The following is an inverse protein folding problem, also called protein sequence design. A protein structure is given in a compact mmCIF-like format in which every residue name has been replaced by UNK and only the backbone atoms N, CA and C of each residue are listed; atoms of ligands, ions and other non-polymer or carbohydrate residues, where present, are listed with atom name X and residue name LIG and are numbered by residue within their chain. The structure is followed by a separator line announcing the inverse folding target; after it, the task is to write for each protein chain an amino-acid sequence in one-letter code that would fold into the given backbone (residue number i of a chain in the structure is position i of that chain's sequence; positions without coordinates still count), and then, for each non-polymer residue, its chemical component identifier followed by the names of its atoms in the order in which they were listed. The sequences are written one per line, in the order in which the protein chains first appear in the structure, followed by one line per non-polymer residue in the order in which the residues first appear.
data_IF_551380395418
#
_entry.id   IF_551380395418
#
_cell.length_a   1.000
_cell.length_b   1.000
_cell.length_c   1.000
_cell.angle_alpha   90.00
_cell.angle_beta   90.00
_cell.angle_gamma   90.00
#
_symmetry.space_group_name_H-M   'P 1'
#
loop_
_entity.id
_entity.type
_entity.pdbx_description
1 polymer ?
#
# COMPACT_ATOMS: atom_id res chain seq x y z
N UNK A 1 12.70 4.27 -13.59
CA UNK A 1 11.46 4.37 -12.75
C UNK A 1 11.79 5.75 -12.15
N UNK A 2 10.29 5.96 -11.56
CA UNK A 2 10.69 7.95 -10.98
C UNK A 2 10.20 7.39 -9.26
N UNK A 3 11.63 7.10 -8.55
CA UNK A 3 11.91 6.32 -7.32
C UNK A 3 10.84 7.42 -6.04
N UNK A 4 11.41 8.58 -6.22
CA UNK A 4 10.39 9.85 -5.35
C UNK A 4 9.26 9.81 -5.07
N UNK A 5 8.85 9.69 -6.79
CA UNK A 5 7.45 9.85 -6.51
C UNK A 5 6.65 8.66 -6.37
N UNK A 6 7.01 7.12 -7.01
CA UNK A 6 6.66 6.22 -6.32
C UNK A 6 6.23 6.20 -4.53
N UNK A 7 7.51 6.43 -3.69
CA UNK A 7 7.72 6.38 -2.66
C UNK A 7 6.52 7.56 -1.99
N UNK A 8 6.68 8.88 -2.42
CA UNK A 8 5.80 9.52 -1.77
C UNK A 8 4.25 8.99 -2.46
N UNK A 9 3.89 8.80 -3.46
CA UNK A 9 2.70 7.79 -3.85
C UNK A 9 2.04 6.85 -2.65
N UNK A 10 3.16 6.00 -2.75
CA UNK A 10 3.10 5.34 -1.54
C UNK A 10 2.68 5.98 0.55
N UNK A 11 3.64 6.82 0.70
CA UNK A 11 2.93 7.50 1.90
C UNK A 11 1.96 7.76 1.94
N UNK A 12 1.74 8.91 0.47
CA UNK A 12 0.20 9.34 0.89
C UNK A 12 -1.13 8.29 0.62
N UNK A 13 -0.72 7.08 0.38
CA UNK A 13 -1.86 6.26 0.30
C UNK A 13 -1.64 5.84 1.69
N UNK A 14 -0.78 5.12 2.03
CA UNK A 14 -0.64 4.80 3.91
C UNK A 14 -1.05 5.89 4.70
N UNK A 15 -1.15 6.99 4.48
CA UNK A 15 -1.87 8.06 5.48
C UNK A 15 -3.16 8.03 5.37
N UNK A 16 -3.63 8.13 3.82
CA UNK A 16 -5.28 8.29 4.05
C UNK A 16 -6.07 6.72 4.65
N UNK A 17 -5.00 5.71 3.81
CA UNK A 17 -5.07 4.47 4.90
C UNK A 17 -5.27 4.31 6.30
N UNK A 18 -4.44 4.97 6.89
CA UNK A 18 -4.55 5.16 8.36
C UNK A 18 -5.16 6.01 8.90
N UNK A 19 -5.88 7.42 8.40
CA UNK A 19 -6.78 7.94 8.50
C UNK A 19 -8.57 7.11 8.38
N UNK A 20 -8.81 6.24 7.17
CA UNK A 20 -10.18 5.98 7.21
C UNK A 20 -9.94 4.42 8.32
N UNK A 21 -8.82 4.27 8.52
CA UNK A 21 -9.28 2.87 9.61
C UNK A 21 -9.54 3.92 10.72
N UNK A 22 -9.07 4.78 11.26
CA UNK A 22 -9.40 5.42 11.93
C UNK A 22 -10.76 6.19 12.14
N UNK A 23 -11.13 6.20 11.20
CA UNK A 23 -12.25 7.04 11.04
C UNK A 23 -13.28 5.49 11.58
N UNK A 24 -12.91 4.80 10.45
CA UNK A 24 -13.97 3.51 11.08
C UNK A 24 -13.76 2.90 12.46
N UNK A 25 -12.91 3.11 13.07
CA UNK A 25 -12.62 3.14 14.75
C UNK A 25 -13.43 3.64 15.48
N UNK A 26 -13.93 4.97 15.10
CA UNK A 26 -15.22 5.60 15.49
C UNK A 26 -16.65 4.90 15.37
N UNK A 27 -16.49 3.81 14.40
CA UNK A 27 -17.50 3.08 14.21
C UNK A 27 -17.59 1.47 14.78
N UNK A 28 -16.63 1.63 15.66
CA UNK A 28 -16.53 0.05 16.60
C UNK A 28 -15.43 -1.04 15.81
N UNK A 29 -14.96 -0.67 14.54
CA UNK A 29 -13.53 -1.11 14.16
C UNK A 29 -12.65 -1.26 16.08
N UNK A 30 -12.38 -2.96 16.42
CA UNK A 30 -11.31 -2.77 17.26
C UNK A 30 -9.64 -2.57 17.16
N UNK A 31 -9.53 -2.22 16.10
CA UNK A 31 -8.21 -2.72 15.61
C UNK A 31 -7.62 -1.19 15.55
N UNK A 32 -6.47 -1.26 16.49
CA UNK A 32 -5.86 0.20 16.20
C UNK A 32 -4.32 -0.23 15.62
N UNK A 33 -4.38 -0.09 14.77
CA UNK A 33 -2.83 -0.44 13.36
C UNK A 33 -1.97 0.70 14.11
N UNK A 34 -1.75 1.45 14.60
CA UNK A 34 -0.48 2.49 14.91
C UNK A 34 -0.04 1.99 16.36
N UNK A 35 -1.14 1.29 17.58
CA UNK A 35 -1.11 1.11 18.34
C UNK A 35 -0.12 -0.70 18.49
N UNK A 36 -1.01 -1.53 17.46
CA UNK A 36 -0.37 -2.86 16.84
C UNK A 36 0.80 -2.69 16.66
N UNK A 37 1.38 -2.08 15.62
CA UNK A 37 2.19 -1.61 14.62
C UNK A 37 4.02 -1.27 15.50
N UNK A 38 2.91 0.00 16.55
CA UNK A 38 4.22 -0.10 17.66
C UNK A 38 4.45 -0.61 18.47
N UNK A 39 3.95 -1.76 19.08
CA UNK A 39 3.92 -2.55 20.13
C UNK A 39 4.80 -3.97 19.51
N UNK A 40 4.74 -4.28 18.42
CA UNK A 40 5.55 -4.67 17.74
C UNK A 40 6.96 -4.54 17.17
N UNK A 41 7.24 -3.37 17.16
CA UNK A 41 8.17 -2.73 17.54
C UNK A 41 8.86 -2.38 19.17
N UNK A 42 8.29 -3.36 20.33
CA UNK A 42 8.23 -3.21 21.39
C UNK A 42 8.03 -2.04 22.36
N UNK A 43 7.75 -0.66 21.97
CA UNK A 43 7.07 0.19 22.32
C UNK A 43 5.68 -0.19 23.42
N UNK A 44 5.89 0.47 24.35
CA UNK A 44 4.51 0.36 25.16
C UNK A 44 3.37 0.61 24.85
N UNK A 45 1.95 0.07 25.02
CA UNK A 45 1.15 0.77 24.80
C UNK A 45 0.76 1.92 24.67
N UNK A 46 0.80 3.03 26.00
CA UNK A 46 0.64 4.21 25.80
C UNK A 46 1.51 4.87 25.06
N UNK A 47 2.14 4.14 24.40
CA UNK A 47 3.62 5.65 23.55
C UNK A 47 3.37 4.95 22.29
N UNK A 48 2.87 3.39 21.96
CA UNK A 48 2.99 3.20 20.90
C UNK A 48 2.41 3.34 19.42
N UNK A 49 1.75 3.78 19.70
CA UNK A 49 1.15 4.73 18.27
C UNK A 49 1.79 5.57 17.50
N UNK A 50 2.39 6.57 17.65
CA UNK A 50 3.48 7.13 17.13
C UNK A 50 4.47 6.14 16.08
N UNK A 51 5.50 5.62 17.09
CA UNK A 51 6.11 4.64 16.10
C UNK A 51 5.76 3.76 15.16
N UNK A 52 4.02 3.07 15.60
CA UNK A 52 3.34 2.62 14.71
C UNK A 52 3.27 2.99 13.41
N UNK A 53 2.85 4.21 13.74
CA UNK A 53 1.94 5.21 12.58
C UNK A 53 3.37 5.38 11.51
N UNK A 54 4.49 5.98 12.39
CA UNK A 54 5.42 6.17 11.80
C UNK A 54 6.02 4.90 10.20
N UNK A 55 6.27 3.50 11.07
CA UNK A 55 6.66 2.32 11.03
C UNK A 55 5.20 1.90 9.45
N UNK A 56 4.06 2.08 9.71
CA UNK A 56 3.23 1.92 8.68
C UNK A 56 3.23 3.07 7.20
N UNK A 57 3.28 4.03 7.37
CA UNK A 57 3.51 5.01 7.01
C UNK A 57 5.29 4.85 6.24
N UNK A 58 6.03 4.73 6.48
CA UNK A 58 7.24 4.04 5.72
C UNK A 58 7.21 2.80 5.06
N UNK A 59 6.71 2.22 5.49
CA UNK A 59 6.58 0.72 4.80
C UNK A 59 5.53 0.98 3.72
N UNK A 60 4.74 2.04 3.88
CA UNK A 60 3.53 2.13 2.50
C UNK A 60 4.85 2.95 1.61
N UNK A 61 5.50 3.72 2.03
CA UNK A 61 6.51 4.28 1.36
C UNK A 61 7.56 3.34 -0.04
N UNK A 62 7.71 2.07 1.03
CA UNK A 62 8.42 0.93 0.11
C UNK A 62 7.73 0.21 -0.74
N UNK A 63 6.23 -0.21 -0.38
CA UNK A 63 5.54 -0.81 -1.29
C UNK A 63 5.16 0.11 -2.24
N UNK A 64 5.02 1.52 -2.30
CA UNK A 64 4.79 2.28 -3.41
C UNK A 64 5.75 1.98 -4.57
N UNK A 65 7.21 1.84 -3.79
CA UNK A 65 8.55 1.85 -4.87
C UNK A 65 8.09 -0.14 -5.49
N UNK A 66 7.86 -1.04 -4.89
CA UNK A 66 7.25 -2.31 -5.35
C UNK A 66 5.81 -2.40 -6.73
N UNK A 67 4.79 -1.24 -5.82
CA UNK A 67 3.92 -0.95 -7.21
C UNK A 67 4.46 -0.10 -8.82
N UNK A 68 5.69 0.39 -8.13
CA UNK A 68 5.95 1.01 -9.42
C UNK A 68 6.51 0.31 -10.20
N UNK A 69 7.52 -0.51 -10.01
CA UNK A 69 8.12 -1.57 -10.65
C UNK A 69 7.32 -2.35 -11.26
N UNK A 70 6.06 -3.13 -10.57
CA UNK A 70 5.05 -3.39 -11.61
C UNK A 70 4.42 -3.28 -12.60
N UNK A 71 4.24 -1.18 -12.43
CA UNK A 71 3.97 -0.18 -13.35
C UNK A 71 4.66 -0.24 -14.56
N UNK A 72 6.00 -0.33 -14.09
CA UNK A 72 7.24 -0.25 -15.21
C UNK A 72 7.28 -1.20 -15.87
N UNK A 73 7.74 -2.76 -15.68
CA UNK A 73 8.05 -3.64 -15.66
C UNK A 73 7.04 -4.91 -16.25
N UNK A 74 5.70 -4.96 -15.57
CA UNK A 74 5.09 -5.57 -16.17
C UNK A 74 3.80 -5.52 -16.89
N UNK A 75 3.16 -4.22 -16.49
CA UNK A 75 1.70 -3.86 -16.79
C UNK A 75 2.24 -2.62 -17.99
N UNK A 76 3.21 -1.71 -17.86
CA UNK A 76 3.82 -0.31 -18.79
C UNK A 76 2.75 0.43 -18.53
N UNK A 77 1.94 0.72 -17.55
CA UNK A 77 0.85 1.74 -16.82
C UNK A 77 0.10 1.66 -16.01
N UNK A 78 0.33 3.40 -15.08
CA UNK A 78 -0.35 3.33 -13.96
C UNK A 78 -1.88 3.87 -14.21
N UNK A 79 -2.40 3.93 -13.17
CA UNK A 79 -3.66 4.47 -13.23
C UNK A 79 -4.24 3.61 -12.22
N UNK A 80 -5.59 3.99 -11.46
CA UNK A 80 -6.33 3.82 -10.69
C UNK A 80 -6.79 2.81 -10.58
N UNK A 81 -7.44 2.13 -11.76
CA UNK A 81 -7.66 0.65 -12.26
C UNK A 81 -6.43 -0.34 -12.36
N UNK A 82 -5.31 0.05 -12.65
CA UNK A 82 -4.50 -0.84 -12.67
C UNK A 82 -3.83 -1.01 -11.03
N UNK A 83 -2.96 0.09 -10.05
CA UNK A 83 -3.44 0.18 -9.15
C UNK A 83 -4.17 -0.80 -8.19
N UNK A 84 -5.15 -0.52 -8.50
CA UNK A 84 -6.60 -1.18 -7.70
C UNK A 84 -5.93 -3.03 -7.90
N UNK A 85 -5.76 -3.38 -9.77
CA UNK A 85 -5.42 -5.03 -9.36
C UNK A 85 -4.41 -4.98 -8.86
N UNK A 86 -3.22 -4.27 -8.98
CA UNK A 86 -1.79 -4.43 -8.05
C UNK A 86 -2.59 -4.48 -6.64
N UNK A 87 -2.99 -3.89 -6.16
CA UNK A 87 -3.55 -3.97 -4.89
C UNK A 87 -4.42 -5.03 -4.87
N UNK A 88 -5.01 -5.96 -5.39
CA UNK A 88 -5.47 -7.47 -4.68
C UNK A 88 -4.29 -8.21 -4.27
N UNK A 89 -3.18 -8.13 -5.09
CA UNK A 89 -2.18 -9.00 -5.29
C UNK A 89 -1.83 -8.69 -3.82
N UNK A 90 -1.32 -7.58 -3.40
CA UNK A 90 -0.49 -6.63 -2.12
C UNK A 90 -1.90 -6.80 -0.78
N UNK A 91 -2.99 -7.18 -1.13
CA UNK A 91 -4.41 -7.58 -0.06
C UNK A 91 -3.88 -9.09 -0.47
N UNK A 92 -3.68 -10.07 -0.64
CA UNK A 92 -3.76 -11.46 -0.78
C UNK A 92 -2.39 -11.57 0.00
N UNK A 93 -1.38 -11.16 -0.33
CA UNK A 93 0.14 -11.19 0.70
C UNK A 93 0.23 -10.62 1.73
N UNK A 94 -0.68 -9.16 1.57
CA UNK A 94 -0.71 -9.28 3.21
C UNK A 94 -1.38 -9.31 3.82
N UNK A 95 -2.68 -9.88 3.59
CA UNK A 95 -3.85 -10.98 4.43
C UNK A 95 -2.94 -12.25 4.89
N UNK A 96 -2.14 -13.27 4.31
CA UNK A 96 -1.40 -14.31 4.57
C UNK A 96 -0.43 -13.73 5.30
N UNK A 97 -0.05 -12.53 5.17
CA UNK A 97 1.69 -12.65 5.95
C UNK A 97 1.13 -12.05 7.32
N UNK A 98 -0.64 -12.12 7.90
CA UNK A 98 -1.13 -11.03 9.27
C UNK A 98 -1.28 -12.58 9.86
N UNK A 99 -1.08 -13.61 9.30
CA UNK A 99 -0.98 -15.18 9.97
C UNK A 99 0.52 -15.73 10.69
N UNK A 100 0.97 -14.89 10.22
CA UNK A 100 2.61 -14.63 10.93
C UNK A 100 3.06 -13.90 11.94
N UNK A 101 1.98 -12.79 12.32
CA UNK A 101 1.71 -11.42 13.52
C UNK A 101 1.84 -12.45 14.82
N UNK A 102 1.12 -13.41 15.22
CA UNK A 102 1.18 -13.98 16.52
C UNK A 102 2.67 -14.33 17.10
N UNK A 103 3.55 -14.99 16.23
CA UNK A 103 4.50 -15.35 16.24
C UNK A 103 5.60 -14.26 16.30
N UNK A 104 5.64 -13.25 15.50
CA UNK A 104 6.18 -12.02 15.46
C UNK A 104 6.23 -11.19 16.61
N UNK A 105 4.43 -11.04 17.31
CA UNK A 105 4.41 -9.73 17.67
C UNK A 105 4.52 -10.14 19.17
N UNK A 106 5.07 -9.46 20.20
CA UNK A 106 5.06 -9.87 21.71
C UNK A 106 4.49 -9.75 22.33
N UNK A 107 2.98 -8.65 22.33
CA UNK A 107 1.72 -9.19 23.08
C UNK A 107 0.47 -10.07 21.92
N UNK A 108 0.84 -10.75 21.02
CA UNK A 108 -0.10 -11.37 20.70
C UNK A 108 0.32 -13.35 21.61
N UNK A 109 -0.56 -14.12 21.23
CA UNK A 109 -2.18 -13.55 21.54
C UNK A 109 -3.02 -13.39 22.55
N UNK A 110 -1.80 -12.76 23.65
CA UNK A 110 -2.33 -11.98 25.18
C UNK A 110 -1.26 -11.05 25.62
N UNK A 111 -2.15 -10.03 25.72
CA UNK A 111 -3.18 -9.77 25.34
C UNK A 111 -4.11 -9.11 24.53
N UNK A 112 -3.25 -9.37 23.36
CA UNK A 112 -4.04 -8.33 22.02
C UNK A 112 -4.16 -9.96 20.84
N UNK A 113 -6.19 -9.86 20.76
CA UNK A 113 -5.93 -10.93 20.18
C UNK A 113 -5.26 -10.90 18.82
N UNK A 114 -5.04 -12.18 18.32
CA UNK A 114 -4.94 -12.40 16.97
C UNK A 114 -5.28 -11.95 15.66
N UNK A 115 -5.03 -11.14 14.61
CA UNK A 115 -6.41 -10.61 13.68
C UNK A 115 -6.51 -11.91 12.71
N UNK A 116 -5.70 -12.76 12.22
CA UNK A 116 -6.26 -13.81 11.98
C UNK A 116 -6.14 -13.62 10.39
N UNK A 117 -6.18 -14.14 9.29
CA UNK A 117 -5.46 -14.05 7.84
C UNK A 117 -7.32 -12.62 6.96
N UNK A 118 -6.49 -11.66 6.61
CA UNK A 118 -7.57 -10.48 6.12
C UNK A 118 -8.27 -10.47 7.67
N UNK A 119 -7.56 -10.07 8.51
CA UNK A 119 -8.58 -9.35 9.83
C UNK A 119 -9.58 -10.60 10.27
N UNK A 120 -10.51 -11.15 9.81
CA UNK A 120 -11.06 -12.34 10.01
C UNK A 120 -11.51 -12.09 11.51
N UNK A 121 -10.66 -12.42 12.47
CA UNK A 121 -10.95 -12.92 13.89
C UNK A 121 -11.33 -11.49 14.62
N UNK A 122 -11.43 -10.38 13.78
CA UNK A 122 -12.21 -9.17 14.27
C UNK A 122 -13.48 -8.88 13.40
N UNK A 123 -13.85 -10.19 12.82
CA UNK A 123 -15.33 -10.23 12.40
C UNK A 123 -15.45 -9.33 10.34
N UNK A 124 -16.57 -9.91 9.65
CA UNK A 124 -16.57 -9.50 8.40
C UNK A 124 -16.36 -8.30 7.92
N UNK A 125 -16.87 -6.83 8.98
CA UNK A 125 -16.84 -5.33 9.04
C UNK A 125 -15.19 -5.56 8.43
N UNK A 126 -13.81 -5.93 9.57
CA UNK A 126 -12.73 -5.79 9.45
C UNK A 126 -12.21 -6.23 8.31
N UNK A 127 -12.59 -7.62 7.89
CA UNK A 127 -12.25 -8.32 6.48
C UNK A 127 -12.84 -7.34 5.45
N UNK A 128 -13.35 -6.73 5.41
CA UNK A 128 -13.98 -6.19 3.85
C UNK A 128 -13.32 -4.54 4.40
N UNK A 129 -13.14 -4.23 5.55
CA UNK A 129 -12.76 -2.44 5.54
C UNK A 129 -10.64 -3.18 5.35
N UNK A 130 -9.91 -4.49 5.52
CA UNK A 130 -9.32 -4.62 5.13
C UNK A 130 -8.95 -4.46 3.54
N UNK A 131 -9.81 -5.57 3.01
CA UNK A 131 -9.67 -5.67 0.94
C UNK A 131 -10.11 -4.40 0.48
N UNK A 132 -11.12 -3.54 1.29
CA UNK A 132 -10.88 -2.06 0.57
C UNK A 132 -9.96 -1.13 0.70
N UNK A 133 -9.30 -0.95 1.51
CA UNK A 133 -8.32 0.05 2.19
C UNK A 133 -7.13 -0.47 1.15
N UNK A 134 -6.84 -1.75 0.60
CA UNK A 134 -5.85 -1.96 0.25
C UNK A 134 -6.16 -1.85 -1.55
N UNK A 135 -7.01 -2.07 -1.97
CA UNK A 135 -7.51 -1.25 -3.20
C UNK A 135 -7.62 -0.05 -3.35
N UNK A 136 -7.90 0.91 -2.39
CA UNK A 136 -8.10 2.14 -2.18
C UNK A 136 -6.37 2.59 -2.05
N UNK A 137 -5.26 1.99 -1.54
CA UNK A 137 -4.72 2.54 -1.80
C UNK A 137 -3.76 2.25 -2.79
N UNK A 138 -3.78 0.94 -3.60
CA UNK A 138 -3.17 0.92 -4.59
C UNK A 138 -4.19 2.03 -5.73
N UNK A 139 -5.67 1.99 -5.84
CA UNK A 139 -5.76 2.68 -6.68
C UNK A 139 -4.89 4.70 -6.79
N UNK A 140 -4.80 4.60 -5.48
CA UNK A 140 -4.03 6.27 -4.89
C UNK A 140 -3.21 6.00 -5.25
N UNK A 141 -1.73 5.39 -5.48
CA UNK A 141 -0.98 4.93 -5.67
C UNK A 141 -0.56 4.76 -7.61
N UNK A 142 -1.51 4.33 -8.01
CA UNK A 142 -1.69 4.03 -9.25
C UNK A 142 -1.69 5.32 -9.86
N UNK A 143 -2.46 6.20 -9.26
CA UNK A 143 -3.12 7.41 -10.06
C UNK A 143 -1.94 8.47 -10.13
N UNK A 144 -1.43 8.31 -8.73
CA UNK A 144 -0.08 10.03 -8.17
C UNK A 144 1.00 8.94 -8.96
N UNK A 145 1.34 7.92 -9.22
CA UNK A 145 2.55 7.59 -9.97
C UNK A 145 2.50 7.51 -11.65
N UNK A 146 1.47 8.28 -12.31
CA UNK A 146 1.05 8.36 -13.76
C UNK A 146 2.54 9.57 -14.26
N UNK A 147 3.09 9.31 -15.20
CA UNK A 147 2.46 8.66 -16.50
C UNK A 147 3.98 7.77 -15.98
N UNK A 148 3.88 6.45 -16.43
CA UNK A 148 4.90 5.03 -16.29
C UNK A 148 6.28 6.18 -17.61
N UNK A 149 7.20 5.56 -17.39
CA UNK A 149 8.70 6.13 -17.71
C UNK A 149 8.53 6.27 -19.35
N UNK A 150 8.14 4.64 -19.68
CA UNK A 150 8.00 4.14 -21.12
C UNK A 150 6.99 4.83 -21.93
N UNK A 151 7.22 6.10 -22.57
CA UNK A 151 5.85 6.89 -22.71
C UNK A 151 7.09 8.08 -23.58
N UNK A 152 8.17 7.99 -24.36
CA UNK A 152 8.83 9.26 -24.58
C UNK A 152 9.72 8.93 -26.13
N UNK A 153 9.81 7.64 -26.98
CA UNK A 153 11.13 7.56 -27.60
C UNK A 153 10.06 6.71 -28.96
N UNK A 154 9.25 6.44 -28.95
CA UNK A 154 8.45 5.91 -30.05
C UNK A 154 7.67 6.89 -31.19
N UNK A 155 8.02 8.10 -31.13
CA UNK A 155 7.74 8.73 -32.58
C UNK A 155 8.66 10.18 -32.26
N UNK A 156 10.04 10.03 -32.97
CA UNK A 156 10.89 10.90 -33.24
C UNK A 156 10.44 11.51 -34.74
N UNK A 157 10.11 12.61 -35.27
CA UNK A 157 9.57 12.94 -36.52
C UNK A 157 11.00 12.96 -37.25
N UNK A 158 11.62 11.84 -37.59
CA UNK A 158 13.04 11.64 -38.36
C UNK A 158 12.63 11.25 -40.06
N UNK A 159 11.29 10.68 -40.05
CA UNK A 159 10.83 10.19 -41.41
C UNK A 159 10.04 11.25 -42.45
N UNK A 160 10.52 12.40 -42.54
CA UNK A 160 10.10 13.25 -43.66
C UNK A 160 11.05 13.74 -43.87
N UNK A 161 12.18 13.29 -44.07
CA UNK A 161 13.23 14.02 -45.04
C UNK A 161 13.32 13.20 -46.84
N UNK A 162 12.38 13.83 -47.50
CA UNK A 162 12.17 14.11 -48.73
C UNK A 162 13.60 13.64 -49.59
N UNK A 163 14.49 12.40 -50.20
CA UNK A 163 15.01 12.24 -50.77
C UNK A 163 15.10 12.97 -51.77
N UNK A 164 16.18 14.57 -51.37
CA UNK A 164 15.95 15.16 -52.77
C UNK A 164 17.47 14.70 -53.62
N UNK A 165 17.00 14.31 -55.10
CA UNK A 165 17.96 13.72 -55.78
C UNK A 165 18.07 14.79 -56.90
N UNK A 166 19.35 15.27 -56.81
CA UNK A 166 19.44 16.27 -58.37
C UNK A 166 20.80 16.26 -58.16
#
# INVERSE_FOLDING_TARGET
MKYGKAFFAGVVGAVIFSILLAILRLFGLPMNLGVTLGTLLGFAPSNAFWPGFVFHVAGGGFIGLLYAAVFEFASHKAGPGTGAVVGTIHCVISGLAMMALPMLHPMMPNPMTPPGPFAIHYGIGATLTFIALHLIFGAIVGTLYRPVVHRSEAVGPEHLRPTQSH
#
